data_IF_906421251117
#
_entry.id   IF_906421251117
#
_cell.length_a   1.000
_cell.length_b   1.000
_cell.length_c   1.000
_cell.angle_alpha   90.00
_cell.angle_beta   90.00
_cell.angle_gamma   90.00
#
_symmetry.space_group_name_H-M   'P 1'
#
loop_
_entity.id
_entity.type
_entity.pdbx_description
1 polymer ?
#
# COMPACT_ATOMS: atom_id res chain seq x y z
N UNK A 1 3.97 -11.35 -7.36
CA UNK A 1 5.02 -10.08 -8.39
C UNK A 1 6.00 -11.30 -9.00
N UNK A 2 6.26 -12.40 -9.18
CA UNK A 2 6.72 -13.12 -10.17
C UNK A 2 6.39 -13.42 -11.58
N UNK A 3 4.88 -13.13 -11.79
CA UNK A 3 4.34 -12.97 -13.30
C UNK A 3 5.02 -12.01 -13.81
N UNK A 4 4.72 -10.48 -13.94
CA UNK A 4 5.14 -9.30 -14.04
C UNK A 4 6.34 -9.76 -14.39
N UNK A 5 7.46 -10.10 -13.49
CA UNK A 5 9.06 -10.07 -13.66
C UNK A 5 9.55 -11.05 -14.66
N UNK A 6 8.84 -12.46 -15.18
CA UNK A 6 8.66 -13.21 -16.10
C UNK A 6 8.63 -12.82 -17.41
N UNK A 7 7.05 -12.05 -17.25
CA UNK A 7 6.76 -11.65 -18.78
C UNK A 7 7.63 -10.43 -18.92
N UNK A 8 8.40 -9.50 -18.02
CA UNK A 8 9.21 -8.35 -18.60
C UNK A 8 10.51 -8.69 -19.28
N UNK A 9 11.17 -10.24 -19.13
CA UNK A 9 12.09 -10.75 -18.85
C UNK A 9 11.76 -11.25 -20.87
N UNK A 10 10.48 -11.64 -20.88
CA UNK A 10 9.95 -12.42 -22.58
C UNK A 10 9.88 -11.62 -23.46
N UNK A 11 8.71 -10.17 -22.87
CA UNK A 11 8.82 -8.98 -23.86
C UNK A 11 9.57 -7.87 -24.15
N UNK A 12 11.16 -7.85 -23.31
CA UNK A 12 12.66 -7.30 -24.03
C UNK A 12 12.08 -5.29 -23.48
N UNK A 13 12.95 -4.82 -24.82
CA UNK A 13 12.46 -3.89 -24.19
C UNK A 13 11.20 -2.88 -25.56
N UNK A 14 10.40 -3.88 -26.00
CA UNK A 14 9.55 -3.34 -26.89
C UNK A 14 7.78 -2.84 -26.32
N UNK A 15 8.39 -3.40 -24.37
CA UNK A 15 6.97 -2.78 -23.96
C UNK A 15 7.75 -2.97 -22.43
N UNK A 16 7.26 -1.75 -21.87
CA UNK A 16 7.76 -1.27 -20.65
C UNK A 16 6.95 -1.49 -19.46
N UNK A 17 7.16 -2.53 -19.06
CA UNK A 17 6.38 -3.21 -17.59
C UNK A 17 7.03 -2.49 -16.34
N UNK A 18 6.20 -1.77 -15.68
CA UNK A 18 6.49 -1.15 -14.39
C UNK A 18 5.33 -1.72 -13.07
N UNK A 19 6.12 -2.62 -12.07
CA UNK A 19 5.63 -3.16 -10.80
C UNK A 19 5.52 -1.84 -10.04
N UNK A 20 4.28 -2.16 -9.50
CA UNK A 20 3.49 -0.90 -8.35
C UNK A 20 3.64 -1.58 -7.44
N UNK A 21 3.89 -1.31 -5.94
CA UNK A 21 4.11 -2.18 -5.09
C UNK A 21 3.38 -0.67 -3.83
N UNK A 22 2.04 -0.21 -3.77
CA UNK A 22 1.24 0.21 -3.10
C UNK A 22 1.39 -0.16 -1.64
N UNK A 23 1.60 0.77 -0.53
CA UNK A 23 1.66 0.88 0.76
C UNK A 23 -0.37 1.43 0.58
N UNK A 24 -0.22 1.71 1.89
CA UNK A 24 -1.51 2.42 2.79
C UNK A 24 -1.72 3.73 2.17
N UNK A 25 -2.67 3.62 0.47
CA UNK A 25 -3.27 4.67 0.21
C UNK A 25 -4.69 4.94 0.85
N UNK A 26 -5.14 6.42 1.38
CA UNK A 26 -6.33 6.96 1.21
C UNK A 26 -7.02 6.87 -0.19
N UNK A 27 -7.98 6.09 -0.34
CA UNK A 27 -9.45 5.24 -0.68
C UNK A 27 -10.29 5.05 -0.40
N UNK A 28 -11.82 4.41 -1.12
CA UNK A 28 -13.26 4.32 -0.44
C UNK A 28 -12.36 2.79 0.53
N UNK A 29 -12.06 2.15 0.13
CA UNK A 29 -11.49 1.00 0.24
C UNK A 29 -11.10 1.19 1.24
N UNK A 30 -9.95 1.83 2.02
CA UNK A 30 -9.84 2.22 3.43
C UNK A 30 -10.34 2.88 4.14
N UNK A 31 -11.10 3.54 3.56
CA UNK A 31 -11.95 4.81 4.54
C UNK A 31 -13.22 4.10 5.27
N UNK A 32 -13.16 2.45 4.86
CA UNK A 32 -13.88 1.06 6.04
C UNK A 32 -15.50 1.90 5.31
N UNK A 33 -15.86 2.20 4.03
CA UNK A 33 -16.94 1.64 3.04
C UNK A 33 -17.70 0.15 3.65
N UNK A 34 -18.72 0.04 4.80
CA UNK A 34 -19.29 -1.17 4.75
C UNK A 34 -20.45 -0.63 4.38
N UNK A 35 -21.25 -1.66 3.48
CA UNK A 35 -22.69 -1.95 3.48
C UNK A 35 -22.95 -2.94 4.92
N UNK A 36 -23.88 -2.02 5.59
CA UNK A 36 -24.45 -2.77 6.76
C UNK A 36 -25.41 -3.59 6.36
N UNK A 37 -26.26 -4.25 6.80
CA UNK A 37 -26.74 -5.67 6.51
C UNK A 37 -27.98 -5.39 6.82
N UNK A 38 -28.26 -3.65 6.74
CA UNK A 38 -29.54 -3.00 6.55
C UNK A 38 -29.31 -2.37 5.36
N UNK A 39 -28.85 -2.63 4.44
CA UNK A 39 -28.26 -2.25 2.99
C UNK A 39 -27.93 -0.13 3.03
N UNK A 40 -27.62 0.41 4.35
CA UNK A 40 -27.27 1.75 4.66
C UNK A 40 -25.57 1.74 4.50
N UNK A 41 -24.82 2.77 3.21
CA UNK A 41 -23.78 2.47 3.51
C UNK A 41 -23.19 3.35 4.73
N UNK A 42 -22.30 2.44 5.73
CA UNK A 42 -21.85 2.94 6.77
C UNK A 42 -20.29 3.41 6.64
N UNK A 43 -20.24 4.85 7.11
CA UNK A 43 -18.26 5.23 5.96
C UNK A 43 -17.95 5.04 7.83
N UNK A 44 -17.08 4.13 8.36
CA UNK A 44 -16.28 4.27 9.79
C UNK A 44 -15.06 4.65 9.11
N UNK A 45 -15.00 6.22 9.09
CA UNK A 45 -13.58 7.07 8.53
C UNK A 45 -12.38 6.72 8.72
N UNK A 46 -12.31 5.74 10.36
CA UNK A 46 -11.02 5.78 11.03
C UNK A 46 -10.07 4.73 11.66
N UNK A 47 -10.75 3.46 11.09
CA UNK A 47 -9.67 2.68 11.60
C UNK A 47 -8.21 2.34 10.72
N UNK A 48 -8.44 2.27 9.45
CA UNK A 48 -6.99 2.49 8.92
C UNK A 48 -6.17 3.78 9.02
N UNK A 49 -6.95 4.87 8.99
CA UNK A 49 -6.38 5.91 9.45
C UNK A 49 -5.89 6.32 10.56
N UNK A 50 -6.81 6.02 11.88
CA UNK A 50 -5.72 5.70 12.89
C UNK A 50 -4.35 4.83 13.11
N UNK A 51 -4.45 3.81 12.48
CA UNK A 51 -3.90 3.13 12.99
C UNK A 51 -2.48 3.16 12.00
N UNK A 52 -2.61 3.99 10.42
CA UNK A 52 -1.94 3.96 9.83
C UNK A 52 -1.65 5.04 9.16
N UNK A 53 -0.66 6.04 8.88
CA UNK A 53 -0.55 7.08 8.18
C UNK A 53 -1.04 6.58 6.61
N UNK A 54 -2.09 7.19 5.88
CA UNK A 54 -2.46 6.96 4.89
C UNK A 54 -2.18 8.21 3.84
N UNK A 55 -1.65 7.52 3.21
CA UNK A 55 -0.84 8.22 1.61
C UNK A 55 -1.77 8.86 0.23
N UNK A 56 -2.20 10.03 0.33
CA UNK A 56 -3.16 10.53 -0.49
C UNK A 56 -2.93 9.73 -2.09
N UNK A 57 -3.88 9.44 -2.65
CA UNK A 57 -4.49 8.74 -3.43
C UNK A 57 -3.95 9.45 -4.78
N UNK A 58 -4.28 11.01 -5.15
CA UNK A 58 -4.15 11.68 -6.02
C UNK A 58 -2.17 11.88 -6.53
N UNK A 59 -1.84 11.84 -5.28
CA UNK A 59 -0.13 11.87 -5.31
C UNK A 59 0.76 10.43 -5.30
N UNK A 60 -0.06 9.44 -4.69
CA UNK A 60 -0.04 7.97 -5.20
C UNK A 60 -0.06 7.89 -6.98
N UNK A 61 -1.55 8.18 -7.38
CA UNK A 61 -2.04 8.28 -8.83
C UNK A 61 -0.63 8.91 -9.91
N UNK A 62 -0.42 10.58 -9.55
CA UNK A 62 0.89 11.56 -9.92
C UNK A 62 1.58 10.80 -9.72
N UNK A 63 2.92 10.00 -8.76
CA UNK A 63 3.93 9.21 -8.67
C UNK A 63 3.90 8.08 -9.71
N UNK A 64 2.46 7.62 -9.93
CA UNK A 64 3.05 6.26 -10.86
C UNK A 64 2.89 6.77 -12.61
N UNK A 65 2.34 7.83 -12.54
CA UNK A 65 1.98 8.01 -14.08
C UNK A 65 3.38 8.21 -14.21
N UNK A 66 4.28 9.36 -13.05
CA UNK A 66 5.70 10.14 -13.31
C UNK A 66 6.43 9.07 -13.64
N UNK A 67 6.66 8.09 -12.85
CA UNK A 67 7.77 6.99 -12.94
C UNK A 67 7.39 5.71 -13.91
N UNK A 68 6.92 5.64 -14.55
CA UNK A 68 5.87 5.25 -15.65
C UNK A 68 6.52 5.70 -17.27
N UNK A 69 6.41 7.77 -17.19
CA UNK A 69 7.06 8.26 -18.24
C UNK A 69 8.46 8.34 -18.06
N UNK A 70 9.47 8.12 -16.73
CA UNK A 70 10.85 8.00 -16.88
C UNK A 70 11.23 6.39 -17.04
N UNK A 71 10.49 5.42 -17.19
CA UNK A 71 10.97 4.10 -17.73
C UNK A 71 11.19 3.45 -16.40
N UNK A 72 10.95 3.94 -15.04
CA UNK A 72 11.29 3.46 -13.80
C UNK A 72 10.46 1.92 -14.11
N UNK A 73 11.13 0.96 -13.14
CA UNK A 73 10.70 -0.56 -13.36
C UNK A 73 10.53 -1.29 -12.18
N UNK A 74 10.50 -0.05 -11.26
CA UNK A 74 9.78 -0.54 -9.58
C UNK A 74 9.52 1.39 -9.20
N UNK A 75 7.86 0.85 -8.31
CA UNK A 75 7.70 2.18 -7.54
C UNK A 75 7.19 1.62 -6.46
N UNK A 76 7.56 2.31 -5.40
CA UNK A 76 6.59 2.14 -4.44
C UNK A 76 6.28 2.79 -2.99
N UNK A 77 5.52 3.39 -3.41
CA UNK A 77 4.47 4.01 -2.79
C UNK A 77 3.50 4.21 -1.46
N UNK A 78 3.59 4.71 -0.31
CA UNK A 78 4.85 5.75 0.20
C UNK A 78 5.74 5.00 0.11
N UNK A 79 6.78 6.07 0.17
CA UNK A 79 8.11 5.60 0.38
C UNK A 79 8.67 5.21 1.63
N UNK A 80 8.09 5.35 2.80
CA UNK A 80 7.74 4.48 4.12
C UNK A 80 7.87 3.53 4.22
N UNK A 81 6.53 2.73 3.50
CA UNK A 81 6.23 1.54 3.19
C UNK A 81 7.50 0.73 3.28
N UNK A 82 8.44 1.19 2.14
CA UNK A 82 9.31 0.22 1.91
C UNK A 82 10.38 -0.39 3.31
N UNK A 83 10.33 0.86 3.85
CA UNK A 83 11.27 0.39 5.38
C UNK A 83 10.46 -0.59 6.04
N UNK A 84 8.97 -0.41 6.14
CA UNK A 84 8.16 -1.71 6.82
C UNK A 84 8.47 -2.97 6.40
N UNK A 85 8.73 -3.23 4.70
CA UNK A 85 8.80 -4.32 4.45
C UNK A 85 10.13 -4.62 4.33
N UNK A 86 11.14 -4.06 4.73
CA UNK A 86 12.55 -4.42 5.25
C UNK A 86 12.26 -5.09 6.53
N UNK A 87 11.95 -3.91 7.18
CA UNK A 87 11.82 -4.44 8.77
C UNK A 87 11.26 -5.86 8.58
N UNK A 88 10.34 -6.54 7.89
CA UNK A 88 9.49 -7.45 7.88
C UNK A 88 10.43 -8.84 7.59
N UNK A 89 11.48 -7.80 6.63
CA UNK A 89 12.75 -9.50 5.70
C UNK A 89 14.27 -9.04 6.92
N UNK A 90 14.28 -8.37 7.89
CA UNK A 90 15.00 -8.32 9.03
C UNK A 90 14.94 -8.91 10.05
N UNK A 91 13.36 -8.35 10.78
CA UNK A 91 12.79 -9.82 11.90
C UNK A 91 11.81 -9.58 12.08
N UNK A 92 10.76 -10.27 11.54
CA UNK A 92 9.41 -10.61 11.98
C UNK A 92 8.95 -10.48 13.56
N UNK A 93 10.44 -10.57 14.44
CA UNK A 93 9.67 -9.97 15.89
C UNK A 93 9.36 -9.02 16.22
N UNK A 94 10.19 -8.15 15.68
CA UNK A 94 9.76 -6.17 15.73
C UNK A 94 8.45 -5.68 14.97
N UNK A 95 8.03 -6.43 14.11
CA UNK A 95 6.88 -6.17 13.77
C UNK A 95 5.68 -6.89 14.37
N UNK A 96 5.71 -7.67 15.27
CA UNK A 96 4.94 -8.66 16.29
C UNK A 96 4.67 -7.79 17.21
N UNK A 97 5.68 -6.95 17.67
CA UNK A 97 6.16 -6.01 19.26
C UNK A 97 4.90 -4.89 19.04
N UNK A 98 5.35 -4.24 17.11
CA UNK A 98 4.75 -2.81 17.42
C UNK A 98 3.28 -3.35 17.11
N UNK A 99 2.94 -4.17 16.69
CA UNK A 99 1.50 -4.45 16.34
C UNK A 99 0.55 -4.77 17.47
N UNK A 100 1.44 -5.61 18.80
CA UNK A 100 1.21 -5.71 19.94
C UNK A 100 1.21 -4.68 20.80
N UNK A 101 1.83 -3.38 20.93
CA UNK A 101 1.80 -2.31 21.34
C UNK A 101 0.94 -1.34 21.01
N UNK A 102 0.43 -1.13 19.12
CA UNK A 102 -0.95 -0.79 18.76
C UNK A 102 -2.34 -1.17 19.22
N UNK A 103 -2.16 -2.54 19.36
CA UNK A 103 -3.17 -2.83 20.28
C UNK A 103 -3.34 -2.71 21.46
N UNK A 104 -2.24 -2.76 22.38
CA UNK A 104 -2.43 -2.36 24.27
C UNK A 104 -2.87 -0.63 23.82
N UNK A 105 -2.40 -0.07 23.64
CA UNK A 105 -2.68 1.77 23.47
C UNK A 105 -3.80 1.95 22.92
N UNK A 106 -4.39 0.97 22.15
CA UNK A 106 -6.02 1.74 21.17
C UNK A 106 -7.51 0.82 22.16
N UNK A 107 -7.74 2.16 22.41
CA UNK A 107 -9.40 1.83 23.01
C UNK A 107 -10.11 1.57 21.99
N UNK A 108 -11.06 0.37 22.59
CA UNK A 108 -12.15 -0.38 21.89
C UNK A 108 -12.94 0.61 21.62
#
# INVERSE_FOLDING_TARGET
VAFYETLRVEVGSDIHIMIVTPGFIESEMTKGKHLAGDGQMLVDDNVFGKLFPLYKADRSAQSIVRSACRGERYLTEPTWYGVTHWLKTVSPELLEMILGFIHLYLPK
#
